data_IF_650891689574
#
_entry.id   IF_650891689574
#
_cell.length_a   1.000
_cell.length_b   1.000
_cell.length_c   1.000
_cell.angle_alpha   90.00
_cell.angle_beta   90.00
_cell.angle_gamma   90.00
#
_symmetry.space_group_name_H-M   'P 1'
#
loop_
_entity.id
_entity.type
_entity.pdbx_description
1 polymer ?
#
# COMPACT_ATOMS: atom_id res chain seq x y z
N UNK A 1 -12.07 17.16 -0.74
CA UNK A 1 -11.79 16.82 0.78
C UNK A 1 -10.18 16.88 0.74
N UNK A 2 -10.23 16.38 2.31
CA UNK A 2 -8.70 16.57 2.73
C UNK A 2 -8.94 15.50 3.52
N UNK A 3 -7.90 14.79 4.14
CA UNK A 3 -8.03 13.56 5.17
C UNK A 3 -9.14 12.67 4.64
N UNK A 4 -9.41 12.04 3.75
CA UNK A 4 -10.02 11.34 3.02
C UNK A 4 -9.71 9.90 3.17
N UNK A 5 -10.08 8.67 3.27
CA UNK A 5 -9.89 7.25 3.03
C UNK A 5 -9.87 7.24 1.19
N UNK A 6 -9.10 5.98 1.09
CA UNK A 6 -8.86 6.14 -0.77
C UNK A 6 -9.31 4.53 -1.22
N UNK A 7 -10.26 4.88 -2.52
CA UNK A 7 -10.86 3.71 -3.03
C UNK A 7 -9.84 3.34 -3.80
N UNK A 8 -9.49 2.06 -3.99
CA UNK A 8 -8.44 1.21 -4.70
C UNK A 8 -9.31 0.44 -5.88
N UNK A 9 -8.47 -0.21 -6.83
CA UNK A 9 -8.96 -1.34 -8.01
C UNK A 9 -8.76 -2.38 -7.37
N UNK A 10 -9.56 -3.18 -7.79
CA UNK A 10 -9.28 -4.75 -7.73
C UNK A 10 -9.83 -5.20 -6.60
N UNK A 11 -9.79 -6.09 -6.10
CA UNK A 11 -9.67 -7.08 -4.80
C UNK A 11 -8.74 -7.21 -3.65
N UNK A 12 -7.74 -7.05 -4.01
CA UNK A 12 -6.29 -7.49 -3.13
C UNK A 12 -6.85 -6.73 -1.75
N UNK A 13 -7.27 -5.21 -1.62
CA UNK A 13 -7.52 -4.73 -0.22
C UNK A 13 -8.58 -5.46 0.40
N UNK A 14 -9.75 -5.99 -0.37
CA UNK A 14 -10.35 -6.31 0.11
C UNK A 14 -10.13 -7.58 0.89
N UNK A 15 -9.55 -8.13 0.20
CA UNK A 15 -9.23 -9.67 1.01
C UNK A 15 -8.25 -9.12 2.21
N UNK A 16 -7.49 -8.21 2.22
CA UNK A 16 -6.90 -7.82 3.33
C UNK A 16 -7.31 -7.09 4.54
N UNK A 17 -8.69 -6.91 4.65
CA UNK A 17 -9.52 -5.86 5.39
C UNK A 17 -9.30 -6.15 6.20
N UNK A 18 -8.98 -4.96 7.03
CA UNK A 18 -8.69 -5.18 8.65
C UNK A 18 -7.24 -5.35 9.33
N UNK A 19 -6.84 -5.54 8.04
CA UNK A 19 -5.17 -5.23 8.53
C UNK A 19 -4.89 -4.30 8.67
N UNK A 20 -3.74 -3.91 9.86
CA UNK A 20 -3.25 -2.71 9.92
C UNK A 20 -1.72 -3.11 9.97
N UNK A 21 -1.15 -2.03 8.92
CA UNK A 21 0.36 -2.23 9.00
C UNK A 21 0.76 -1.19 9.75
N UNK A 22 1.70 -1.39 10.60
CA UNK A 22 2.54 -0.48 11.39
C UNK A 22 3.97 -0.35 10.82
N UNK A 23 4.82 0.47 10.98
CA UNK A 23 6.11 0.44 10.23
C UNK A 23 6.18 -0.20 8.81
N UNK A 24 5.37 0.67 7.80
CA UNK A 24 5.53 0.96 6.54
C UNK A 24 5.64 2.25 5.86
N UNK A 25 6.31 2.33 5.16
CA UNK A 25 6.78 2.95 4.22
C UNK A 25 5.55 3.08 2.77
N UNK A 26 5.09 4.38 2.33
CA UNK A 26 4.51 4.67 1.17
C UNK A 26 4.84 6.09 0.10
N UNK A 27 5.01 5.75 -1.08
CA UNK A 27 5.23 6.40 -1.94
C UNK A 27 3.93 6.48 -2.98
N UNK A 28 3.23 8.24 -2.84
CA UNK A 28 2.24 8.25 -3.95
C UNK A 28 2.74 8.88 -5.19
N UNK A 29 2.55 8.00 -6.17
CA UNK A 29 3.07 8.65 -7.59
C UNK A 29 2.15 9.27 -8.61
N UNK A 30 2.09 10.12 -9.16
CA UNK A 30 1.18 10.54 -9.89
C UNK A 30 1.39 10.39 -11.56
N UNK A 31 0.82 9.16 -12.11
CA UNK A 31 1.24 8.38 -13.09
C UNK A 31 1.01 8.97 -13.94
N UNK A 32 0.41 10.40 -13.80
CA UNK A 32 0.29 11.36 -15.76
C UNK A 32 1.33 12.13 -15.80
N UNK A 33 1.81 12.60 -14.59
CA UNK A 33 2.95 13.58 -14.49
C UNK A 33 4.43 12.74 -14.14
N UNK A 34 4.47 11.43 -14.03
CA UNK A 34 5.03 10.89 -13.71
C UNK A 34 6.33 10.95 -12.25
N UNK A 35 5.41 11.57 -11.45
CA UNK A 35 6.40 12.12 -10.45
C UNK A 35 6.31 11.44 -8.97
N UNK A 36 7.08 11.60 -8.16
CA UNK A 36 6.14 11.38 -6.78
C UNK A 36 5.51 12.88 -6.00
N UNK A 37 4.61 12.17 -5.36
CA UNK A 37 3.59 14.33 -4.83
C UNK A 37 3.45 13.92 -3.27
N UNK A 38 3.80 12.42 -2.87
CA UNK A 38 3.86 12.52 -1.45
C UNK A 38 4.55 11.26 -0.87
N UNK A 39 5.02 10.85 0.15
CA UNK A 39 5.74 9.67 1.06
C UNK A 39 5.87 10.33 1.83
N UNK A 40 5.50 9.23 3.27
CA UNK A 40 5.55 8.96 4.54
C UNK A 40 6.06 7.28 4.94
N UNK A 41 6.13 7.81 6.21
CA UNK A 41 6.24 6.47 6.72
C UNK A 41 5.58 5.93 8.40
N UNK A 42 4.58 5.38 8.71
CA UNK A 42 3.63 5.08 9.70
C UNK A 42 2.77 3.56 9.19
N UNK A 43 1.58 4.17 9.81
CA UNK A 43 0.75 3.09 9.84
C UNK A 43 -0.24 2.85 8.54
N UNK A 44 -1.06 2.29 8.01
CA UNK A 44 -1.88 2.35 7.04
C UNK A 44 -3.00 1.58 7.81
N UNK A 45 -3.87 1.29 6.95
CA UNK A 45 -5.18 0.48 6.92
C UNK A 45 -6.17 0.24 5.82
N UNK A 46 -5.68 -1.47 5.66
CA UNK A 46 -6.60 -2.31 4.69
C UNK A 46 -8.14 -2.26 4.98
N UNK A 47 -9.20 -1.92 3.81
CA UNK A 47 -10.53 -2.10 3.84
C UNK A 47 -11.17 -2.46 2.69
N UNK A 48 -12.59 -2.73 2.99
CA UNK A 48 -13.44 -3.41 1.68
C UNK A 48 -13.06 -3.00 0.84
N UNK A 49 -12.84 -1.17 0.58
CA UNK A 49 -13.24 -0.10 -0.99
C UNK A 49 -11.26 0.14 -0.98
N UNK A 50 -10.78 -0.31 -0.32
CA UNK A 50 -9.13 0.30 -0.56
C UNK A 50 -8.45 0.23 0.66
N UNK A 51 -8.08 1.35 1.11
CA UNK A 51 -6.87 2.13 2.23
C UNK A 51 -7.34 3.04 2.97
N UNK A 52 -6.59 3.01 3.94
CA UNK A 52 -7.55 4.38 5.25
C UNK A 52 -6.44 4.08 6.41
N UNK A 53 -6.64 5.24 7.02
CA UNK A 53 -5.32 5.35 8.54
C UNK A 53 -4.64 6.23 8.15
N UNK A 54 -3.57 6.66 9.28
CA UNK A 54 -2.89 8.23 9.38
C UNK A 54 -2.50 8.65 8.18
N UNK A 55 -1.22 7.91 7.81
CA UNK A 55 -1.31 8.18 6.95
C UNK A 55 -1.27 7.74 5.35
N UNK A 56 -2.71 7.11 4.81
CA UNK A 56 -3.10 7.46 4.16
C UNK A 56 -3.73 8.65 4.08
N UNK A 57 -4.53 8.79 4.80
CA UNK A 57 -5.60 10.27 5.58
C UNK A 57 -4.74 11.18 4.59
N UNK A 58 -3.02 11.54 5.35
CA UNK A 58 -2.65 12.46 5.03
C UNK A 58 -2.42 12.76 3.61
N UNK A 59 -2.05 11.86 3.25
CA UNK A 59 -1.21 10.93 1.43
C UNK A 59 -2.71 11.75 0.97
N UNK A 60 -4.05 11.65 1.09
CA UNK A 60 -5.36 11.83 0.58
C UNK A 60 -4.95 13.73 0.07
N UNK A 61 -4.62 14.40 0.69
CA UNK A 61 -4.68 16.08 0.92
C UNK A 61 -3.70 16.54 -0.20
N UNK A 62 -2.93 15.05 -0.49
CA UNK A 62 -1.73 15.78 -1.86
C UNK A 62 -2.20 15.21 -3.17
N UNK A 63 -3.60 14.40 -3.12
CA UNK A 63 -3.70 14.04 -4.57
C UNK A 63 -4.92 14.98 -5.22
N UNK A 64 -4.62 15.62 -5.73
CA UNK A 64 -5.45 16.90 -6.89
C UNK A 64 -5.78 16.48 -7.66
N UNK A 65 -6.69 16.78 -8.56
CA UNK A 65 -7.67 16.04 -9.47
C UNK A 65 -7.68 14.97 -9.61
N UNK A 66 -8.61 14.40 -8.59
CA UNK A 66 -8.42 12.94 -8.47
C UNK A 66 -9.19 12.43 -9.67
N UNK A 67 -8.62 11.39 -10.57
CA UNK A 67 -9.37 10.68 -11.17
C UNK A 67 -8.64 8.91 -11.27
N UNK A 68 -9.50 7.94 -11.71
CA UNK A 68 -9.66 6.99 -11.48
C UNK A 68 -8.07 6.26 -12.63
N UNK A 69 -6.89 5.83 -12.17
CA UNK A 69 -5.38 5.41 -12.56
C UNK A 69 -4.86 6.57 -12.17
N UNK A 70 -5.04 7.66 -11.77
CA UNK A 70 -4.22 9.02 -12.06
C UNK A 70 -3.09 8.62 -10.82
N UNK A 71 -3.44 8.16 -9.74
CA UNK A 71 -2.95 7.81 -8.62
C UNK A 71 -2.57 6.46 -8.16
N UNK A 72 -1.03 6.14 -7.81
CA UNK A 72 -0.49 4.92 -7.65
C UNK A 72 0.39 4.97 -6.13
N UNK A 73 -0.22 4.20 -5.16
CA UNK A 73 0.79 4.05 -3.64
C UNK A 73 1.12 2.41 -4.02
N UNK A 74 2.53 3.33 -3.16
CA UNK A 74 3.30 2.22 -4.00
C UNK A 74 3.94 1.69 -2.45
N UNK A 75 4.18 0.66 -1.54
CA UNK A 75 3.68 0.37 -0.36
C UNK A 75 5.59 -0.49 -0.09
N UNK A 76 6.12 -0.11 0.70
CA UNK A 76 7.45 -0.90 1.37
C UNK A 76 6.85 -1.47 2.53
N UNK A 77 6.83 -2.82 2.47
CA UNK A 77 6.47 -3.80 3.16
C UNK A 77 7.43 -3.80 4.43
N UNK A 78 8.31 -3.75 3.87
CA UNK A 78 9.69 -3.94 4.88
C UNK A 78 10.82 -2.81 4.83
N UNK A 79 10.39 -1.68 5.42
CA UNK A 79 11.09 -0.18 5.04
C UNK A 79 12.71 -0.92 6.29
N UNK A 80 12.70 -1.71 7.15
CA UNK A 80 13.82 -1.57 7.62
C UNK A 80 14.60 -2.81 6.83
N UNK A 81 14.40 -3.57 6.08
CA UNK A 81 15.51 -3.98 4.87
C UNK A 81 15.32 -3.72 4.09
N UNK A 82 16.57 -3.69 3.48
CA UNK A 82 17.51 -2.80 2.35
C UNK A 82 16.91 -4.49 1.67
N UNK A 83 16.74 -4.44 -0.13
CA UNK A 83 16.26 -5.65 -1.08
C UNK A 83 17.23 -6.62 -0.47
N UNK A 84 18.51 -6.48 -0.47
CA UNK A 84 19.95 -7.60 -0.33
C UNK A 84 19.63 -8.36 1.23
N UNK A 85 19.60 -7.11 2.03
CA UNK A 85 18.93 -8.13 3.29
C UNK A 85 18.03 -8.75 3.31
N UNK A 86 16.65 -8.42 2.91
CA UNK A 86 15.32 -8.94 2.51
C UNK A 86 15.37 -10.03 1.35
N UNK A 87 16.24 -10.45 0.57
CA UNK A 87 17.04 -11.59 -0.34
C UNK A 87 17.63 -12.32 0.75
N UNK A 88 18.16 -11.71 0.94
CA UNK A 88 19.28 -12.71 2.30
C UNK A 88 18.67 -13.58 3.45
N UNK A 89 17.35 -12.58 3.75
CA UNK A 89 16.32 -13.30 4.67
C UNK A 89 15.70 -14.33 4.21
N UNK A 90 15.09 -14.03 2.75
CA UNK A 90 14.08 -15.17 1.93
C UNK A 90 15.24 -16.40 1.85
N UNK A 91 16.08 -16.16 1.59
CA UNK A 91 17.28 -17.44 1.01
C UNK A 91 17.16 -18.22 2.46
N UNK A 92 17.55 -18.01 3.55
CA UNK A 92 17.64 -18.68 4.85
C UNK A 92 16.22 -19.18 5.06
N UNK A 93 14.99 -18.41 5.04
CA UNK A 93 14.31 -18.70 5.31
C UNK A 93 13.32 -19.76 4.56
N UNK A 94 14.05 -20.06 3.40
CA UNK A 94 13.43 -21.10 2.09
C UNK A 94 14.26 -22.11 2.43
N UNK A 95 16.04 -21.87 2.47
CA UNK A 95 16.83 -23.17 3.36
C UNK A 95 16.27 -24.02 4.51
N UNK A 96 15.87 -23.13 5.68
CA UNK A 96 15.59 -23.77 6.75
C UNK A 96 13.89 -24.90 6.30
N UNK A 97 13.24 -24.25 5.59
CA UNK A 97 11.77 -24.65 5.27
C UNK A 97 11.53 -25.39 3.75
N UNK A 98 12.78 -25.95 3.36
CA UNK A 98 13.32 -26.17 2.27
C UNK A 98 12.12 -27.14 1.73
N UNK A 99 11.79 -28.17 2.31
CA UNK A 99 10.47 -28.94 1.80
C UNK A 99 9.22 -28.76 2.19
N UNK A 100 8.71 -27.50 2.45
CA UNK A 100 7.16 -26.95 2.84
C UNK A 100 7.10 -25.85 1.24
N UNK A 101 6.01 -25.74 1.50
CA UNK A 101 5.38 -25.01 0.38
C UNK A 101 5.47 -23.31 0.91
N UNK A 102 5.48 -22.72 -0.55
CA UNK A 102 5.95 -21.22 -0.89
C UNK A 102 4.81 -20.84 0.03
N UNK A 103 3.64 -21.04 0.28
CA UNK A 103 2.89 -20.22 0.88
C UNK A 103 2.61 -20.08 2.46
N UNK A 104 3.26 -21.66 2.83
CA UNK A 104 3.30 -22.05 3.87
C UNK A 104 4.67 -21.37 4.76
N UNK A 105 5.58 -21.15 4.06
CA UNK A 105 6.82 -20.61 4.78
C UNK A 105 6.65 -19.33 4.73
N UNK A 106 6.10 -18.02 4.53
CA UNK A 106 5.85 -17.02 4.80
C UNK A 106 5.39 -16.12 5.87
N UNK A 107 4.83 -17.13 7.08
CA UNK A 107 4.37 -16.79 8.14
C UNK A 107 5.06 -16.03 9.15
N UNK A 108 6.71 -16.68 8.98
CA UNK A 108 7.41 -15.86 9.82
C UNK A 108 7.78 -14.19 9.15
N UNK A 109 7.30 -13.78 8.30
CA UNK A 109 7.90 -12.44 7.64
C UNK A 109 6.70 -11.76 7.32
N UNK A 110 5.28 -12.33 7.32
CA UNK A 110 4.36 -11.46 6.26
C UNK A 110 3.18 -11.66 7.42
N UNK A 111 2.30 -11.09 7.79
CA UNK A 111 0.35 -11.21 8.12
C UNK A 111 0.11 -12.36 7.57
N UNK A 112 -0.58 -13.10 8.35
CA UNK A 112 -1.37 -14.47 7.32
C UNK A 112 -2.38 -13.59 6.63
N UNK A 113 -2.95 -12.53 6.41
CA UNK A 113 -3.82 -11.84 5.76
C UNK A 113 -3.49 -11.65 4.70
N UNK A 114 -2.28 -10.85 4.49
CA UNK A 114 -1.42 -10.55 3.39
C UNK A 114 -0.98 -11.93 2.24
N UNK A 115 -0.69 -13.01 2.94
CA UNK A 115 0.13 -13.94 2.76
C UNK A 115 -0.79 -14.34 1.17
N UNK A 116 -1.86 -15.01 0.74
CA UNK A 116 -2.93 -15.09 -0.07
C UNK A 116 -2.54 -14.39 -1.22
N UNK A 117 -2.69 -12.72 -0.68
CA UNK A 117 -2.68 -11.81 -1.77
C UNK A 117 -1.21 -11.77 -2.71
N UNK A 118 -0.17 -11.51 -1.66
CA UNK A 118 1.27 -11.80 -2.20
C UNK A 118 2.02 -13.14 -2.88
N UNK A 119 1.24 -13.99 -2.41
CA UNK A 119 1.31 -15.60 -2.85
C UNK A 119 0.90 -15.31 -4.36
N UNK A 120 -0.06 -14.81 -5.06
CA UNK A 120 -0.94 -14.85 -5.74
C UNK A 120 -0.14 -13.45 -6.86
N UNK A 121 0.17 -12.65 -6.31
CA UNK A 121 0.59 -11.53 -7.05
C UNK A 121 2.38 -11.99 -7.13
N UNK A 122 3.06 -12.49 -6.65
CA UNK A 122 4.10 -12.80 -7.17
C UNK A 122 4.44 -14.07 -8.12
N UNK A 123 3.46 -14.65 -8.55
CA UNK A 123 3.27 -15.36 -10.05
C UNK A 123 3.89 -17.07 -9.64
N UNK A 124 3.90 -16.94 -8.46
CA UNK A 124 4.66 -18.54 -7.61
C UNK A 124 3.65 -19.13 -7.45
N UNK A 125 3.77 -20.21 -7.88
CA UNK A 125 2.57 -21.36 -7.66
C UNK A 125 2.31 -21.57 -5.55
N UNK A 126 1.33 -21.35 -5.07
CA UNK A 126 1.08 -21.56 -3.59
C UNK A 126 1.99 -22.83 -3.12
N UNK A 127 1.91 -24.44 -3.98
CA UNK A 127 2.44 -25.01 -3.36
C UNK A 127 4.06 -25.68 -4.00
N UNK A 128 4.39 -24.61 -4.48
CA UNK A 128 5.49 -24.66 -5.13
C UNK A 128 6.62 -24.96 -4.33
N UNK A 129 7.32 -25.83 -3.51
CA UNK A 129 8.56 -26.09 -2.70
C UNK A 129 9.61 -25.24 -2.38
N UNK A 130 10.35 -25.15 -1.54
CA UNK A 130 11.20 -23.35 -1.02
C UNK A 130 12.47 -23.74 -1.66
N UNK A 131 12.57 -25.23 -1.77
CA UNK A 131 14.08 -25.82 -2.58
C UNK A 131 13.54 -25.57 -3.93
N UNK A 132 12.58 -25.42 -4.53
CA UNK A 132 12.54 -25.37 -6.16
C UNK A 132 12.37 -23.56 -6.62
N UNK A 133 11.65 -22.88 -5.68
CA UNK A 133 12.16 -21.31 -5.71
C UNK A 133 13.45 -20.98 -6.37
N UNK A 134 13.62 -20.52 -8.11
CA UNK A 134 14.38 -19.82 -8.59
C UNK A 134 15.11 -18.78 -7.60
N UNK A 135 16.31 -18.00 -8.03
CA UNK A 135 16.73 -16.87 -7.61
C UNK A 135 15.94 -16.03 -8.17
N UNK A 136 16.04 -15.80 -9.49
CA UNK A 136 14.80 -14.68 -10.04
C UNK A 136 13.48 -14.98 -9.83
N UNK A 137 12.99 -15.34 -9.23
CA UNK A 137 11.51 -15.63 -8.55
C UNK A 137 11.76 -15.14 -6.51
N UNK A 138 12.87 -15.44 -6.30
CA UNK A 138 12.68 -15.09 -5.19
C UNK A 138 13.43 -13.47 -4.99
N UNK A 139 13.47 -12.89 -6.20
CA UNK A 139 14.38 -11.70 -6.16
C UNK A 139 13.08 -10.53 -6.85
N UNK A 140 12.16 -11.30 -7.48
CA UNK A 140 11.16 -10.72 -8.13
C UNK A 140 10.07 -10.54 -6.57
N UNK A 141 10.22 -11.54 -5.59
CA UNK A 141 9.07 -11.68 -4.85
C UNK A 141 9.87 -9.93 -3.73
N UNK A 142 11.02 -9.93 -3.64
CA UNK A 142 12.11 -8.69 -3.20
C UNK A 142 11.37 -7.87 -2.80
N UNK A 143 11.30 -7.84 -5.07
CA UNK A 143 10.80 -6.00 -5.41
C UNK A 143 9.44 -5.58 -5.26
N UNK A 144 8.38 -7.28 -4.87
CA UNK A 144 6.99 -6.59 -5.19
C UNK A 144 6.79 -6.28 -3.06
N UNK A 145 7.43 -7.10 -2.63
CA UNK A 145 7.54 -6.79 -1.18
C UNK A 145 8.26 -5.56 -0.49
N UNK A 146 9.08 -4.86 -1.23
CA UNK A 146 9.53 -3.25 -1.69
C UNK A 146 8.88 -2.47 -1.94
N UNK A 147 7.66 -3.27 -2.73
CA UNK A 147 7.48 -2.17 -3.64
C UNK A 147 5.93 -2.07 -4.36
N UNK A 148 5.16 -2.70 -2.86
CA UNK A 148 3.83 -3.32 -3.33
C UNK A 148 2.74 -2.51 -4.17
N UNK A 149 2.13 -2.39 -5.36
CA UNK A 149 1.44 -1.14 -5.64
C UNK A 149 0.10 -1.81 -5.64
N UNK A 150 -0.85 -0.13 -5.43
CA UNK A 150 -2.08 -0.13 -5.23
C UNK A 150 -2.64 1.27 -6.15
N UNK A 151 -3.35 0.88 -7.23
CA UNK A 151 -3.89 1.54 -7.82
C UNK A 151 -5.02 1.99 -7.22
N UNK A 152 -5.23 3.33 -7.14
CA UNK A 152 -6.42 4.44 -6.73
C UNK A 152 -7.40 4.83 -7.48
N UNK A 153 -8.73 4.49 -7.74
CA UNK A 153 -9.43 5.23 -8.57
C UNK A 153 -10.43 6.04 -7.75
N UNK A 154 -10.18 6.21 -6.69
CA UNK A 154 -11.25 7.71 -5.69
C UNK A 154 -11.23 8.02 -4.79
N UNK A 155 -11.21 9.24 -4.17
CA UNK A 155 -11.71 8.60 -3.19
C UNK A 155 -13.00 8.58 -2.62
N UNK A 156 -12.80 8.04 -0.66
CA UNK A 156 -14.47 8.14 -0.16
C UNK A 156 -15.10 9.22 -0.74
N UNK A 157 -16.75 9.00 -0.68
CA UNK A 157 -17.53 10.01 -0.15
C UNK A 157 -16.97 11.39 0.37
N UNK A 158 -17.70 12.46 0.52
CA UNK A 158 -17.10 13.56 1.19
C UNK A 158 -17.88 13.36 2.70
N UNK A 159 -18.58 12.95 2.95
CA UNK A 159 -19.05 12.39 3.89
C UNK A 159 -18.45 11.82 5.40
N UNK A 160 -17.35 10.79 4.93
CA UNK A 160 -16.29 10.08 5.18
C UNK A 160 -15.26 10.91 5.61
N UNK A 161 -14.89 11.91 5.15
CA UNK A 161 -14.01 12.89 5.25
C UNK A 161 -13.45 13.24 6.63
N UNK A 162 -12.52 12.89 7.42
CA UNK A 162 -11.98 13.44 8.19
C UNK A 162 -12.00 15.16 8.24
N UNK A 163 -11.43 15.60 7.88
CA UNK A 163 -11.55 16.88 7.21
C UNK A 163 -11.82 17.07 6.00
N UNK A 164 -12.36 18.12 5.54
CA UNK A 164 -12.90 19.28 4.00
C UNK A 164 -12.05 20.27 4.43
N UNK A 165 -11.17 20.32 3.14
CA UNK A 165 -10.68 21.60 2.76
C UNK A 165 -11.46 22.33 1.71
N UNK A 166 -11.25 23.52 1.95
CA UNK A 166 -12.06 24.87 1.48
C UNK A 166 -12.96 25.37 2.13
N UNK A 167 -13.44 26.44 1.72
CA UNK A 167 -14.11 27.63 2.29
C UNK A 167 -14.80 28.96 1.55
N UNK A 168 -15.18 29.82 2.47
CA UNK A 168 -15.30 30.60 1.82
C UNK A 168 -13.95 31.64 1.51
N UNK A 169 -13.98 32.37 0.62
CA UNK A 169 -12.66 33.12 0.39
C UNK A 169 -12.94 34.24 1.71
N UNK A 170 -11.55 34.42 2.39
CA UNK A 170 -11.53 35.41 3.95
C UNK A 170 -11.79 36.82 2.89
N UNK A 171 -11.21 36.86 1.28
CA UNK A 171 -11.35 37.97 0.33
C UNK A 171 -12.62 38.76 0.31
N UNK A 172 -13.61 37.42 0.14
CA UNK A 172 -14.73 38.05 -0.46
C UNK A 172 -15.75 37.99 0.73
N UNK A 173 -15.48 37.73 2.06
CA UNK A 173 -15.60 38.48 3.47
C UNK A 173 -15.74 39.62 3.91
N UNK A 174 -16.45 40.61 3.76
CA UNK A 174 -16.27 42.23 4.66
C UNK A 174 -15.78 41.73 6.55
N UNK A 175 -14.62 41.90 6.95
CA UNK A 175 -14.83 41.56 8.21
C UNK A 175 -15.29 42.22 8.95
N UNK A 176 -16.26 43.24 8.76
CA UNK A 176 -16.95 44.27 9.30
C UNK A 176 -18.32 43.63 9.80
N UNK A 177 -18.74 43.53 8.54
CA UNK A 177 -20.25 42.66 7.82
C UNK A 177 -20.44 40.90 8.06
N UNK A 178 -18.98 40.67 8.55
CA UNK A 178 -19.20 39.46 7.86
C UNK A 178 -20.09 38.68 6.75
N UNK A 179 -20.54 39.57 5.64
CA UNK A 179 -20.84 39.72 4.55
C UNK A 179 -20.31 39.56 3.45
#
# INVERSE_FOLDING_TARGET
PSLVPLVAKGTDCSEMMGLSLKNTAIRVLDTQKKKEVYSDFGEMLFTHFGVSGPMILSASAHMRDMAPGRYRIVIDLKPALRPEQLDARLQRDFEMNKNRDFINALSALLPRKMIPVLVRRSGILPETKCNQITREQRRAFVTLLKAYPVEISGFRPIEEAIVTSGGVSVKEVNPKTME
#
